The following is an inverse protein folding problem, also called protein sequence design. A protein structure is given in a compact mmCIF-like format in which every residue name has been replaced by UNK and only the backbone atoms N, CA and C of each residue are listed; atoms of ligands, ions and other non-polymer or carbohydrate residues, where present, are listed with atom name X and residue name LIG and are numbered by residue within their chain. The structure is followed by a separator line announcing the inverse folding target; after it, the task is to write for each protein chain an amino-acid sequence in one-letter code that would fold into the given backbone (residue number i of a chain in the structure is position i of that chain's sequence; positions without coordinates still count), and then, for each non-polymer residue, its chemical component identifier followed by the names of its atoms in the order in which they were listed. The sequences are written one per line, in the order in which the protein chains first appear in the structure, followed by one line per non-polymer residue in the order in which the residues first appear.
data_IF_932402213457
#
_entry.id   IF_932402213457
#
_cell.length_a   1.000
_cell.length_b   1.000
_cell.length_c   1.000
_cell.angle_alpha   90.00
_cell.angle_beta   90.00
_cell.angle_gamma   90.00
#
_symmetry.space_group_name_H-M   'P 1'
#
loop_
_entity.id
_entity.type
_entity.pdbx_description
1 polymer ?
#
# COMPACT_ATOMS: atom_id res chain seq x y z
N UNK A 1 -3.14 5.80 -21.51
CA UNK A 1 -2.66 5.43 -20.13
C UNK A 1 -1.44 6.31 -19.73
N UNK A 2 -0.33 5.96 -20.76
CA UNK A 2 1.00 6.46 -20.63
C UNK A 2 1.31 8.12 -20.90
N UNK A 3 -0.06 9.15 -21.82
CA UNK A 3 -0.27 10.20 -21.46
C UNK A 3 -1.31 10.61 -20.42
N UNK A 4 -1.95 9.53 -19.67
CA UNK A 4 -2.82 9.86 -18.33
C UNK A 4 -1.44 10.19 -17.15
N UNK A 5 -0.34 9.34 -17.09
CA UNK A 5 0.92 9.54 -16.48
C UNK A 5 1.29 10.52 -16.03
N UNK A 6 1.50 10.93 -17.68
CA UNK A 6 2.39 12.08 -17.33
C UNK A 6 1.76 13.30 -17.59
N UNK A 7 0.46 13.32 -17.84
CA UNK A 7 -0.55 14.82 -17.43
C UNK A 7 -0.62 15.01 -16.02
N UNK A 8 -0.63 13.81 -15.27
CA UNK A 8 -0.60 13.50 -13.69
C UNK A 8 0.59 14.16 -13.13
N UNK A 9 2.08 14.30 -13.96
CA UNK A 9 3.44 14.52 -13.84
C UNK A 9 4.24 13.65 -12.91
N UNK A 10 3.52 12.28 -13.57
CA UNK A 10 4.66 10.96 -12.65
C UNK A 10 5.22 10.89 -14.17
N UNK A 11 5.73 9.46 -13.89
CA UNK A 11 7.01 9.00 -14.79
C UNK A 11 7.02 7.88 -14.62
N UNK A 12 6.63 6.89 -15.64
CA UNK A 12 6.58 5.50 -16.06
C UNK A 12 7.66 5.25 -15.38
N UNK A 13 8.01 3.52 -14.94
CA UNK A 13 9.37 3.34 -14.64
C UNK A 13 8.71 1.84 -14.38
N UNK A 14 9.73 0.98 -15.94
CA UNK A 14 9.45 -0.30 -16.33
C UNK A 14 10.43 -1.08 -15.43
N UNK A 15 9.79 -2.20 -14.45
CA UNK A 15 10.52 -2.94 -13.69
C UNK A 15 10.75 -4.41 -14.65
N UNK A 16 11.83 -5.08 -14.58
CA UNK A 16 12.16 -6.40 -14.84
C UNK A 16 11.15 -7.29 -14.56
N UNK A 17 10.97 -8.06 -15.13
CA UNK A 17 9.83 -9.46 -15.26
C UNK A 17 10.10 -9.97 -14.03
N UNK A 18 9.74 -10.31 -12.53
CA UNK A 18 9.97 -11.10 -11.83
C UNK A 18 11.62 -10.00 -10.48
N UNK A 19 10.81 -9.06 -10.28
CA UNK A 19 11.85 -8.28 -9.59
C UNK A 19 11.26 -7.84 -8.05
N UNK A 20 11.01 -9.00 -7.34
CA UNK A 20 10.14 -8.92 -5.88
C UNK A 20 11.10 -8.40 -5.14
N UNK A 21 12.55 -8.54 -5.08
CA UNK A 21 13.47 -7.57 -4.23
C UNK A 21 13.45 -6.41 -4.56
N UNK A 22 13.03 -5.61 -5.84
CA UNK A 22 13.33 -4.44 -6.15
C UNK A 22 12.03 -3.56 -6.36
N UNK A 23 11.11 -3.78 -5.40
CA UNK A 23 9.32 -3.21 -5.39
C UNK A 23 9.41 -2.25 -4.09
N UNK A 24 10.11 -1.09 -3.98
CA UNK A 24 10.28 -0.24 -2.20
C UNK A 24 8.79 -0.18 -1.21
N UNK A 25 8.13 -0.74 -2.63
CA UNK A 25 6.63 -1.08 -1.54
C UNK A 25 6.49 -2.54 -0.91
N UNK A 26 7.09 -3.79 -1.12
CA UNK A 26 6.75 -5.03 -0.73
C UNK A 26 7.21 -4.66 0.66
N UNK A 27 7.96 -3.84 1.50
CA UNK A 27 8.52 -3.77 2.75
C UNK A 27 7.38 -3.18 3.40
N UNK A 28 6.72 -2.03 2.50
CA UNK A 28 5.76 -1.58 3.43
C UNK A 28 4.59 -2.37 3.59
N UNK A 29 4.12 -3.03 2.45
CA UNK A 29 2.98 -4.14 2.54
C UNK A 29 3.02 -5.05 3.73
N UNK A 30 5.00 -5.52 3.87
CA UNK A 30 5.31 -6.10 4.77
C UNK A 30 4.75 -5.98 6.24
N UNK A 31 5.05 -4.90 6.47
CA UNK A 31 4.28 -3.70 7.67
C UNK A 31 3.01 -3.45 8.08
N UNK A 32 2.37 -3.00 7.04
CA UNK A 32 1.32 -2.89 6.58
C UNK A 32 0.16 -3.91 7.01
N UNK A 33 0.55 -5.23 6.26
CA UNK A 33 0.23 -6.69 6.65
C UNK A 33 0.23 -6.90 7.63
N UNK A 34 1.15 -6.78 8.80
CA UNK A 34 1.73 -7.22 10.11
C UNK A 34 0.54 -6.01 10.76
N UNK A 35 0.82 -4.89 10.54
CA UNK A 35 0.00 -3.61 11.76
C UNK A 35 -1.68 -5.02 11.22
N UNK A 36 -2.03 -5.50 9.87
CA UNK A 36 -3.74 -5.24 9.92
C UNK A 36 -4.01 -6.60 10.33
N UNK A 37 -3.22 -7.54 10.08
CA UNK A 37 -3.09 -9.44 11.44
C UNK A 37 -3.15 -8.86 12.78
N UNK A 38 -2.35 -8.01 13.38
CA UNK A 38 -2.52 -7.87 15.26
C UNK A 38 -3.98 -7.65 15.32
N UNK A 39 -4.93 -7.17 14.31
CA UNK A 39 -5.79 -6.38 14.91
C UNK A 39 -7.09 -7.30 14.95
N UNK A 40 -6.81 -8.71 14.22
CA UNK A 40 -7.72 -10.05 13.72
C UNK A 40 -9.09 -9.65 13.33
N UNK A 41 -9.05 -8.39 12.59
CA UNK A 41 -10.05 -8.46 11.77
C UNK A 41 -11.08 -9.12 11.07
N UNK A 42 -12.45 -8.99 11.06
CA UNK A 42 -12.92 -10.76 10.42
C UNK A 42 -14.31 -10.32 9.83
N UNK A 43 -14.34 -8.66 9.38
CA UNK A 43 -15.18 -8.25 8.62
C UNK A 43 -14.47 -7.16 7.60
N UNK A 44 -15.35 -6.71 6.63
CA UNK A 44 -15.02 -5.69 5.99
C UNK A 44 -15.28 -4.49 6.80
N UNK A 45 -15.96 -3.77 7.51
CA UNK A 45 -16.23 -2.74 7.81
C UNK A 45 -14.87 -2.71 9.25
N UNK A 46 -14.90 -3.76 10.29
CA UNK A 46 -13.70 -3.92 11.14
C UNK A 46 -12.21 -3.53 10.74
N UNK A 47 -11.83 -4.34 9.18
CA UNK A 47 -11.07 -3.60 8.29
C UNK A 47 -10.82 -2.02 8.37
N UNK A 48 -11.81 -2.00 7.93
CA UNK A 48 -12.05 -0.22 7.16
C UNK A 48 -11.46 0.96 8.62
N UNK A 49 -12.42 0.27 9.85
CA UNK A 49 -12.16 1.10 10.68
C UNK A 49 -10.63 0.80 11.60
N UNK A 50 -9.97 -0.38 11.38
CA UNK A 50 -8.73 -0.23 11.64
C UNK A 50 -7.74 0.47 10.83
N UNK A 51 -7.71 0.53 9.51
CA UNK A 51 -7.43 1.20 8.69
C UNK A 51 -7.09 2.84 8.72
N UNK A 52 -8.74 3.31 9.04
CA UNK A 52 -9.24 4.44 9.27
C UNK A 52 -8.78 4.92 11.13
N UNK A 53 -8.14 3.81 11.81
CA UNK A 53 -7.55 4.43 12.97
C UNK A 53 -6.00 4.72 12.92
N UNK A 54 -5.24 4.14 12.18
CA UNK A 54 -4.37 4.85 11.63
C UNK A 54 -3.66 6.12 11.15
N UNK A 55 -4.31 6.30 10.32
CA UNK A 55 -4.48 7.70 9.49
C UNK A 55 -4.60 8.69 10.50
N UNK A 56 -5.20 8.45 11.66
CA UNK A 56 -5.41 9.63 12.92
C UNK A 56 -4.47 9.53 14.27
N UNK A 57 -3.72 8.66 14.27
CA UNK A 57 -2.41 8.33 15.34
C UNK A 57 -1.44 8.84 15.05
N UNK A 58 -0.98 9.45 14.03
CA UNK A 58 0.17 10.28 13.66
C UNK A 58 0.33 12.38 13.28
N UNK A 59 -0.80 12.34 14.52
CA UNK A 59 -0.76 13.91 14.77
C UNK A 59 -1.30 14.04 16.11
#
# INVERSE_FOLDING_TARGET
MEELINSAGAKLIFLPAYSPDLSPIELCWSKFKNFLRSYEARTSEQLDQVISKRDRSNY
#
